data_IF_970524266866
#
_entry.id   IF_970524266866
#
_cell.length_a   1.000
_cell.length_b   1.000
_cell.length_c   1.000
_cell.angle_alpha   90.00
_cell.angle_beta   90.00
_cell.angle_gamma   90.00
#
_symmetry.space_group_name_H-M   'P 1'
#
loop_
_entity.id
_entity.type
_entity.pdbx_description
1 polymer ?
#
# COMPACT_ATOMS: atom_id res chain seq x y z
N UNK A 1 -16.22 0.01 -14.09
CA UNK A 1 -14.74 0.55 -13.40
C UNK A 1 -14.93 2.03 -12.49
N UNK A 2 -15.01 1.64 -10.62
CA UNK A 2 -15.47 2.59 -9.88
C UNK A 2 -14.18 3.66 -9.75
N UNK A 3 -14.03 4.17 -9.04
CA UNK A 3 -13.02 6.15 -8.75
C UNK A 3 -11.69 4.84 -8.43
N UNK A 4 -12.16 4.18 -7.55
CA UNK A 4 -10.91 3.83 -6.62
C UNK A 4 -9.92 2.83 -7.54
N UNK A 5 -10.39 1.69 -8.17
CA UNK A 5 -10.15 0.44 -9.49
C UNK A 5 -9.56 1.74 -10.12
N UNK A 6 -10.03 2.44 -11.06
CA UNK A 6 -9.29 3.76 -11.82
C UNK A 6 -7.76 4.40 -11.37
N UNK A 7 -7.94 4.62 -9.93
CA UNK A 7 -6.39 5.39 -9.55
C UNK A 7 -5.55 3.42 -8.77
N UNK A 8 -6.12 2.76 -9.21
CA UNK A 8 -5.28 1.22 -8.88
C UNK A 8 -5.11 1.22 -10.29
N UNK A 9 -5.50 1.30 -10.63
CA UNK A 9 -5.13 0.63 -12.61
C UNK A 9 -3.93 1.29 -13.08
N UNK A 10 -3.61 2.49 -12.68
CA UNK A 10 -2.53 3.69 -12.51
C UNK A 10 -1.42 3.23 -11.87
N UNK A 11 -1.32 2.58 -11.34
CA UNK A 11 -0.24 2.19 -10.42
C UNK A 11 0.80 1.76 -10.89
N UNK A 12 1.99 1.88 -10.72
CA UNK A 12 3.20 0.94 -11.05
C UNK A 12 3.41 -0.45 -10.64
N UNK A 13 4.12 -1.37 -10.85
CA UNK A 13 4.06 -2.75 -10.72
C UNK A 13 4.64 -2.85 -8.98
N UNK A 14 5.41 -1.82 -8.76
CA UNK A 14 6.02 -2.01 -7.37
C UNK A 14 4.67 -1.71 -6.41
N UNK A 15 4.06 -0.39 -6.91
CA UNK A 15 2.45 0.36 -5.82
C UNK A 15 1.96 -0.38 -6.01
N UNK A 16 1.53 -1.65 -6.83
CA UNK A 16 0.82 -2.51 -6.52
C UNK A 16 1.07 -3.63 -6.04
N UNK A 17 2.12 -3.99 -5.97
CA UNK A 17 2.66 -5.04 -5.15
C UNK A 17 2.81 -4.49 -3.29
N UNK A 18 3.05 -3.41 -3.48
CA UNK A 18 3.46 -2.82 -1.82
C UNK A 18 1.71 -2.66 -1.36
N UNK A 19 1.00 -2.43 -2.19
CA UNK A 19 -0.93 -2.89 -2.06
C UNK A 19 -1.28 -3.96 -1.17
N UNK A 20 -0.68 -4.86 -2.38
CA UNK A 20 -1.09 -6.39 -2.26
C UNK A 20 -0.62 -6.67 -0.64
N UNK A 21 0.55 -6.46 -0.39
CA UNK A 21 0.82 -6.54 0.75
C UNK A 21 0.52 -6.10 2.09
N UNK A 22 -0.35 -4.49 1.73
CA UNK A 22 -0.72 -4.14 2.80
C UNK A 22 -2.40 -4.69 3.22
N UNK A 23 -3.17 -5.05 1.96
CA UNK A 23 -3.97 -5.82 2.17
C UNK A 23 -4.13 -7.14 2.38
N UNK A 24 -2.89 -7.81 2.59
CA UNK A 24 -2.54 -9.06 3.77
C UNK A 24 -2.22 -8.90 4.78
N UNK A 25 -1.68 -7.55 5.25
CA UNK A 25 -0.99 -7.40 6.45
C UNK A 25 -2.20 -6.91 7.60
N UNK A 26 -1.76 -7.65 9.08
CA UNK A 26 -2.73 -7.75 10.50
C UNK A 26 -3.11 -6.34 10.02
N UNK A 27 -4.52 -5.85 10.56
CA UNK A 27 -5.08 -5.07 10.57
C UNK A 27 -4.88 -4.04 9.47
N UNK A 28 -4.36 -3.78 8.33
CA UNK A 28 -3.69 -2.75 7.36
C UNK A 28 -2.60 -1.93 7.45
N UNK A 29 -2.29 -2.73 8.60
CA UNK A 29 -0.81 -2.11 8.92
C UNK A 29 0.80 -2.65 8.20
N UNK A 30 1.66 -1.74 7.70
CA UNK A 30 2.97 -2.16 7.10
C UNK A 30 4.05 -1.34 7.81
N UNK A 31 5.27 -2.09 8.39
CA UNK A 31 6.31 -1.68 8.55
C UNK A 31 7.29 -1.69 7.52
N UNK A 32 7.67 -0.09 6.75
CA UNK A 32 8.50 0.05 5.14
C UNK A 32 9.56 -0.76 6.11
N UNK A 33 10.37 -1.03 7.36
CA UNK A 33 11.22 -1.41 7.34
C UNK A 33 11.39 -3.27 7.71
N UNK A 34 9.88 -3.60 8.42
CA UNK A 34 10.22 -4.79 8.74
C UNK A 34 9.66 -5.77 7.22
N UNK A 35 9.05 -5.08 5.78
CA UNK A 35 8.33 -5.94 5.43
C UNK A 35 9.33 -6.02 4.33
N UNK A 36 10.29 -5.00 4.17
CA UNK A 36 11.24 -4.62 2.97
C UNK A 36 11.78 -6.24 2.47
N UNK A 37 12.13 -7.48 3.75
CA UNK A 37 12.30 -8.45 2.87
C UNK A 37 11.30 -9.66 2.35
N UNK A 38 10.62 -9.21 2.14
CA UNK A 38 9.54 -10.03 1.75
C UNK A 38 9.02 -9.86 0.38
N UNK A 39 9.87 -8.43 -0.20
CA UNK A 39 9.52 -7.90 -1.64
C UNK A 39 10.80 -7.64 -2.13
N UNK A 40 11.97 -8.18 -1.89
CA UNK A 40 13.26 -8.23 -2.35
C UNK A 40 13.79 -6.67 -2.94
N UNK A 41 12.79 -5.85 -1.85
CA UNK A 41 13.27 -4.41 -1.96
C UNK A 41 13.97 -3.65 -0.39
N UNK A 42 15.21 -3.62 -0.50
CA UNK A 42 15.52 -2.43 1.21
C UNK A 42 14.31 -1.54 1.81
N UNK A 43 14.46 -1.39 3.06
CA UNK A 43 13.33 -0.91 3.62
C UNK A 43 13.26 0.58 3.21
N UNK A 44 14.56 1.39 2.86
CA UNK A 44 14.00 2.55 2.35
C UNK A 44 13.79 3.06 1.04
N UNK A 45 13.71 1.88 0.15
CA UNK A 45 12.74 1.36 -1.18
C UNK A 45 11.55 1.18 -1.16
N UNK A 46 11.41 0.78 0.11
CA UNK A 46 9.42 0.36 0.24
C UNK A 46 9.18 1.55 0.85
N UNK A 47 9.75 2.45 2.18
CA UNK A 47 9.49 4.17 2.37
C UNK A 47 8.78 4.46 1.04
N UNK A 48 10.08 4.65 0.38
CA UNK A 48 9.32 5.21 -0.96
C UNK A 48 8.69 5.16 -1.83
N UNK A 49 8.39 3.67 -2.16
CA UNK A 49 6.98 3.54 -2.47
C UNK A 49 6.08 3.52 -1.97
N UNK A 50 5.89 3.86 -0.77
CA UNK A 50 4.71 4.02 0.04
C UNK A 50 4.41 5.25 0.43
N UNK A 51 5.56 5.90 0.34
CA UNK A 51 5.80 7.62 0.33
C UNK A 51 5.00 8.33 -1.11
N UNK A 52 5.39 7.62 -2.43
CA UNK A 52 4.68 7.70 -3.93
C UNK A 52 3.44 7.70 -3.74
N UNK A 53 2.94 6.09 -3.35
CA UNK A 53 1.12 5.71 -3.21
C UNK A 53 0.18 7.49 -2.01
N UNK A 54 0.87 7.37 -1.42
CA UNK A 54 0.14 8.72 -0.42
C UNK A 54 -0.23 9.75 -1.59
N UNK A 55 0.28 10.15 -2.54
CA UNK A 55 -0.02 11.05 -3.06
C UNK A 55 -0.61 10.62 -3.96
N UNK A 56 -1.55 9.34 -4.38
CA UNK A 56 -3.00 9.45 -4.88
C UNK A 56 -3.42 9.56 -4.31
N UNK A 57 -4.73 10.54 -4.56
CA UNK A 57 -5.67 11.12 -3.56
C UNK A 57 -6.88 10.13 -4.24
N UNK A 58 -8.02 9.45 -3.49
CA UNK A 58 -9.51 9.44 -3.94
C UNK A 58 -10.47 9.97 -2.77
N UNK A 59 -11.05 10.92 -4.13
CA UNK A 59 -12.15 11.82 -3.10
C UNK A 59 -11.56 12.93 -2.48
N UNK A 60 -10.06 13.69 -2.29
CA UNK A 60 -9.52 14.29 -1.44
C UNK A 60 -8.49 13.56 -0.37
N UNK A 61 -9.25 12.11 0.47
CA UNK A 61 -8.18 11.27 0.97
C UNK A 61 -7.28 10.63 0.17
N UNK A 62 -6.59 10.31 1.44
CA UNK A 62 -5.04 9.55 0.90
C UNK A 62 -5.55 7.66 0.78
N UNK A 63 -5.24 6.59 -0.05
CA UNK A 63 -5.69 5.56 0.01
C UNK A 63 -5.50 5.40 1.04
N UNK A 64 -3.29 5.48 1.55
CA UNK A 64 -2.76 4.84 2.67
C UNK A 64 -1.99 6.54 3.44
N UNK A 65 -1.84 5.78 4.63
CA UNK A 65 -1.83 7.13 5.98
C UNK A 65 -0.44 6.68 6.64
N UNK A 66 0.10 7.63 6.48
CA UNK A 66 1.63 7.43 7.86
C UNK A 66 1.08 7.02 9.31
N UNK A 67 1.50 5.90 9.97
CA UNK A 67 0.73 5.35 10.96
C UNK A 67 1.76 5.50 12.14
N UNK A 68 2.78 6.85 12.25
CA UNK A 68 3.90 7.07 13.09
C UNK A 68 5.43 6.13 12.85
N UNK A 69 6.44 5.51 14.28
CA UNK A 69 7.52 5.59 13.35
C UNK A 69 7.30 3.65 13.51
N UNK A 70 8.53 3.09 12.97
CA UNK A 70 8.14 1.95 13.89
C UNK A 70 8.57 1.79 14.86
N UNK A 71 8.22 0.07 15.09
CA UNK A 71 8.30 -0.59 16.54
C UNK A 71 10.16 -0.24 16.90
N UNK A 72 11.12 -0.70 16.05
CA UNK A 72 12.53 -0.50 15.90
C UNK A 72 12.88 0.57 15.63
N UNK A 73 12.30 1.99 15.54
CA UNK A 73 12.79 3.24 15.33
C UNK A 73 13.08 3.60 13.89
N UNK A 74 13.85 2.57 12.74
CA UNK A 74 13.77 2.57 11.60
C UNK A 74 12.62 2.85 10.56
N UNK A 75 12.29 3.51 10.17
CA UNK A 75 11.12 3.84 8.67
C UNK A 75 9.77 4.07 9.67
N UNK A 76 8.66 4.47 8.79
CA UNK A 76 7.49 4.40 8.87
C UNK A 76 6.93 3.30 8.94
N UNK A 77 5.81 3.01 9.83
CA UNK A 77 4.46 2.53 9.60
C UNK A 77 3.23 3.33 9.07
N UNK A 78 2.53 2.56 7.89
CA UNK A 78 1.69 2.61 6.97
C UNK A 78 0.42 2.25 7.52
N UNK A 79 -0.67 2.85 7.50
CA UNK A 79 -1.59 2.10 7.42
C UNK A 79 -2.52 2.50 6.05
N UNK A 80 -3.91 0.92 5.57
CA UNK A 80 -4.92 1.52 4.67
C UNK A 80 -5.61 2.38 5.31
N UNK A 81 -6.60 3.53 4.38
CA UNK A 81 -7.34 4.20 4.82
C UNK A 81 -8.87 3.33 4.80
N UNK A 82 -9.37 2.76 5.66
CA UNK A 82 -10.38 1.33 5.41
C UNK A 82 -12.06 2.45 5.57
N UNK A 83 -11.95 3.94 5.19
CA UNK A 83 -13.25 4.60 5.19
C UNK A 83 -13.02 4.82 3.24
N UNK A 84 -12.03 4.37 2.37
CA UNK A 84 -12.02 4.41 1.06
C UNK A 84 -12.19 3.03 0.70
N UNK A 85 -11.93 2.05 1.27
CA UNK A 85 -11.47 0.91 0.97
C UNK A 85 -11.07 -0.11 2.02
N UNK A 86 -11.90 -1.50 1.88
CA UNK A 86 -11.86 -2.34 2.99
C UNK A 86 -10.62 -3.41 2.32
N UNK A 87 -10.27 -3.70 3.41
CA UNK A 87 -8.73 -4.89 3.13
C UNK A 87 -8.88 -5.99 1.78
N UNK A 88 -10.45 -6.48 2.19
CA UNK A 88 -10.56 -7.77 1.33
C UNK A 88 -11.09 -7.18 0.12
N UNK A 89 -11.25 -5.88 0.17
CA UNK A 89 -11.97 -5.28 -1.68
C UNK A 89 -10.39 -4.44 -2.45
N UNK A 90 -9.76 -4.04 -1.77
CA UNK A 90 -8.35 -3.80 -2.10
C UNK A 90 -7.27 -4.97 -2.06
N UNK A 91 -7.50 -6.61 -2.12
CA UNK A 91 -6.94 -7.35 -2.19
C UNK A 91 -7.50 -8.01 -3.71
N UNK A 92 -8.92 -7.92 -3.58
CA UNK A 92 -10.08 -8.76 -4.54
C UNK A 92 -9.04 -7.83 -5.97
N UNK A 93 -9.48 -6.44 -6.05
CA UNK A 93 -8.65 -5.34 -7.04
C UNK A 93 -7.37 -5.52 -7.51
N UNK A 94 -6.46 -5.30 -6.24
CA UNK A 94 -5.17 -5.18 -6.48
C UNK A 94 -4.80 -6.75 -7.16
N UNK A 95 -5.18 -7.77 -6.60
CA UNK A 95 -5.02 -9.13 -7.10
C UNK A 95 -5.44 -9.78 -8.90
N UNK A 96 -6.53 -9.04 -9.18
CA UNK A 96 -6.98 -9.10 -10.35
C UNK A 96 -6.12 -8.31 -11.49
N UNK A 97 -5.24 -6.86 -11.09
CA UNK A 97 -4.37 -6.38 -11.95
C UNK A 97 -3.09 -6.83 -11.78
N UNK A 98 -2.92 -7.75 -10.87
CA UNK A 98 -1.18 -8.46 -10.83
C UNK A 98 -1.31 -9.52 -11.56
N UNK A 99 -2.38 -10.55 -11.44
CA UNK A 99 -2.58 -11.73 -12.51
C UNK A 99 -2.87 -11.67 -13.73
N UNK A 100 -3.23 -10.23 -14.16
CA UNK A 100 -3.34 -10.11 -15.64
C UNK A 100 -2.38 -9.10 -16.27
N UNK A 101 -0.67 -9.15 -15.54
CA UNK A 101 -0.23 -7.93 -16.21
C UNK A 101 1.11 -9.39 -16.42
#
# INVERSE_FOLDING_TARGET
>A
MDFIEKVIHHLSPSQLRALFMLSKSPKGLVSSSNSSKSIGKEGKALGGVFSALVRHKINGEHLIIPWGKSENGRGLNWRLNTKLISQDRLKKVVSEMINYG
#
